data_IF_014085190394
#
_entry.id   IF_014085190394
#
_cell.length_a   1.000
_cell.length_b   1.000
_cell.length_c   1.000
_cell.angle_alpha   90.00
_cell.angle_beta   90.00
_cell.angle_gamma   90.00
#
_symmetry.space_group_name_H-M   'P 1'
#
loop_
_entity.id
_entity.type
_entity.pdbx_description
1 polymer ?
#
# COMPACT_ATOMS: atom_id res chain seq x y z
N UNK A 1 31.57 -10.32 -8.25
CA UNK A 1 30.30 -11.16 -7.12
C UNK A 1 31.44 -9.87 -6.15
N UNK A 2 30.89 -8.60 -5.85
CA UNK A 2 31.76 -7.71 -4.70
C UNK A 2 30.83 -8.41 -3.77
N UNK A 3 31.70 -8.74 -2.34
CA UNK A 3 31.50 -9.27 -1.35
C UNK A 3 31.94 -7.30 -0.45
N UNK A 4 30.50 -7.15 -0.23
CA UNK A 4 30.29 -5.59 0.73
C UNK A 4 30.93 -6.50 2.10
N UNK A 5 32.20 -4.86 2.20
CA UNK A 5 32.19 -5.22 3.47
C UNK A 5 31.64 -4.77 4.94
N UNK A 6 31.35 -5.63 5.69
CA UNK A 6 30.44 -6.09 6.61
C UNK A 6 31.29 -4.93 7.44
N UNK A 7 30.38 -3.73 8.02
CA UNK A 7 30.71 -2.49 8.61
C UNK A 7 29.72 -1.60 8.75
N UNK A 8 29.62 -0.97 10.07
CA UNK A 8 28.47 -0.14 10.20
C UNK A 8 28.33 0.80 9.41
N UNK A 9 26.91 1.08 8.70
CA UNK A 9 26.87 2.36 7.78
C UNK A 9 27.48 3.67 8.53
N UNK A 10 28.04 4.42 7.58
CA UNK A 10 28.61 5.81 7.79
C UNK A 10 27.14 6.30 8.21
N UNK A 11 27.59 7.72 8.61
CA UNK A 11 26.27 8.64 9.33
C UNK A 11 25.29 8.71 7.98
N UNK A 12 26.33 9.36 7.03
CA UNK A 12 25.49 9.46 5.94
C UNK A 12 24.64 8.66 5.12
N UNK A 13 25.37 7.32 4.66
CA UNK A 13 24.27 6.44 4.55
C UNK A 13 23.65 5.82 5.32
N UNK A 14 23.93 6.49 6.29
CA UNK A 14 21.91 6.14 7.45
C UNK A 14 21.23 7.14 7.22
N UNK A 15 21.70 8.39 7.01
CA UNK A 15 20.81 9.43 6.21
C UNK A 15 20.39 9.19 5.23
N UNK A 16 20.72 8.52 3.88
CA UNK A 16 20.19 8.23 2.90
C UNK A 16 19.18 7.31 2.74
N UNK A 17 19.55 5.97 3.92
CA UNK A 17 18.33 5.14 3.94
C UNK A 17 17.10 5.67 5.01
N UNK A 18 17.57 6.63 6.06
CA UNK A 18 15.63 7.41 6.52
C UNK A 18 15.12 7.97 6.05
N UNK A 19 16.41 8.22 4.61
CA UNK A 19 15.45 9.63 3.79
C UNK A 19 14.72 9.30 2.85
N UNK A 20 15.26 7.33 2.64
CA UNK A 20 14.20 7.06 1.22
C UNK A 20 13.50 5.70 1.90
N UNK A 21 13.66 5.25 3.12
CA UNK A 21 12.32 4.31 3.86
C UNK A 21 11.47 5.50 4.35
N UNK A 22 11.56 6.75 5.19
CA UNK A 22 10.29 7.24 5.54
C UNK A 22 8.97 7.27 5.33
N UNK A 23 9.50 8.54 3.49
CA UNK A 23 8.20 8.26 2.78
C UNK A 23 7.08 6.98 3.16
N UNK A 24 7.56 5.75 2.72
CA UNK A 24 7.01 4.50 2.80
C UNK A 24 6.49 4.04 3.83
N UNK A 25 7.52 4.31 4.93
CA UNK A 25 6.50 4.20 6.39
C UNK A 25 5.92 5.15 6.89
N UNK A 26 5.75 6.31 6.50
CA UNK A 26 4.81 7.07 6.49
C UNK A 26 3.50 6.77 6.25
N UNK A 27 3.61 6.09 4.69
CA UNK A 27 2.78 5.90 3.51
C UNK A 27 1.91 4.47 4.24
N UNK A 28 2.77 3.56 4.71
CA UNK A 28 2.12 2.35 5.89
C UNK A 28 2.69 1.33 4.79
N UNK A 29 3.60 1.25 4.30
CA UNK A 29 3.63 0.07 3.18
C UNK A 29 4.58 -0.99 4.04
N UNK A 30 4.65 -2.19 3.59
CA UNK A 30 5.13 -2.91 4.25
C UNK A 30 6.72 -3.16 4.44
N UNK A 31 7.11 -3.77 5.66
CA UNK A 31 9.02 -3.60 5.30
C UNK A 31 9.17 -4.57 3.97
N UNK A 32 8.54 -5.85 3.50
CA UNK A 32 8.73 -6.56 2.59
C UNK A 32 8.41 -5.99 1.18
N UNK A 33 7.37 -5.28 0.92
CA UNK A 33 7.27 -4.53 -0.25
C UNK A 33 8.10 -3.58 -0.60
N UNK A 34 8.63 -2.18 0.69
CA UNK A 34 9.68 -1.26 0.76
C UNK A 34 11.03 -1.78 0.17
N UNK A 35 11.12 -3.29 0.60
CA UNK A 35 12.46 -3.43 0.31
C UNK A 35 12.23 -4.22 -1.02
N UNK A 36 11.65 -4.31 -1.84
CA UNK A 36 11.30 -4.83 -3.33
C UNK A 36 11.45 -3.66 -4.08
N UNK A 37 10.89 -2.52 -3.45
CA UNK A 37 10.93 -1.47 -4.61
C UNK A 37 12.14 -0.43 -4.44
N UNK A 38 12.76 -0.37 -3.02
CA UNK A 38 14.25 0.45 -2.85
C UNK A 38 15.55 -0.54 -2.94
N UNK A 39 15.42 -1.79 -3.12
CA UNK A 39 16.17 -2.78 -3.02
C UNK A 39 17.07 -2.81 -1.67
N UNK A 40 17.04 -2.28 -0.51
CA UNK A 40 17.53 -2.10 0.59
C UNK A 40 17.14 -4.01 0.92
N UNK A 41 18.33 -4.35 1.95
CA UNK A 41 17.75 -5.79 2.70
C UNK A 41 16.61 -5.27 3.90
N UNK A 42 15.98 -6.30 3.14
CA UNK A 42 14.84 -6.51 4.33
C UNK A 42 14.91 -6.09 5.91
N UNK A 43 16.12 -6.93 6.52
CA UNK A 43 16.34 -6.68 7.85
C UNK A 43 16.80 -5.33 7.96
N UNK A 44 17.51 -4.22 7.56
CA UNK A 44 17.74 -3.66 6.99
C UNK A 44 16.28 -2.05 7.59
N UNK A 45 15.58 -2.23 6.70
CA UNK A 45 14.11 -1.89 6.34
C UNK A 45 12.83 -2.08 8.00
N UNK A 46 12.98 -3.43 7.92
CA UNK A 46 12.67 -3.60 9.55
C UNK A 46 13.33 -3.11 10.55
N UNK A 47 14.43 -2.74 10.51
CA UNK A 47 15.28 -2.21 11.69
C UNK A 47 14.96 -0.94 11.57
N UNK A 48 14.56 0.18 10.70
CA UNK A 48 14.22 1.47 10.67
C UNK A 48 12.91 1.54 10.76
N UNK A 49 11.81 0.94 10.70
CA UNK A 49 10.84 0.83 10.74
C UNK A 49 10.09 0.83 11.91
N UNK A 50 11.31 -0.45 12.62
CA UNK A 50 10.89 -0.92 13.81
C UNK A 50 11.58 0.65 14.74
N UNK A 51 12.54 0.87 14.65
CA UNK A 51 13.15 2.34 15.19
C UNK A 51 11.61 3.44 15.39
N UNK A 52 11.31 3.97 13.79
CA UNK A 52 10.21 4.48 14.42
C UNK A 52 8.93 4.14 14.64
N UNK A 53 8.70 3.18 14.83
CA UNK A 53 7.40 2.00 15.53
C UNK A 53 8.02 2.52 17.19
N UNK A 54 9.05 2.54 17.51
CA UNK A 54 9.51 3.02 18.74
C UNK A 54 9.57 4.27 19.03
N UNK A 55 10.57 4.91 17.90
CA UNK A 55 10.39 6.45 18.23
C UNK A 55 8.57 6.93 18.04
N UNK A 56 7.67 6.36 17.32
CA UNK A 56 6.22 6.53 17.91
C UNK A 56 5.42 6.38 18.90
N UNK A 57 5.80 5.19 19.46
CA UNK A 57 5.41 5.32 20.86
C UNK A 57 5.33 6.29 22.16
N UNK A 58 6.13 7.69 21.48
CA UNK A 58 6.38 9.19 22.46
C UNK A 58 5.79 9.86 21.46
N UNK A 59 5.10 9.96 20.23
CA UNK A 59 4.48 11.17 19.98
C UNK A 59 3.10 11.26 18.86
N UNK A 60 1.86 11.59 19.67
CA UNK A 60 0.59 11.00 19.80
C UNK A 60 0.08 11.56 18.16
N UNK A 61 1.27 12.46 17.92
CA UNK A 61 0.45 13.61 16.82
C UNK A 61 0.98 12.68 15.70
N UNK A 62 1.99 12.34 15.75
CA UNK A 62 2.37 11.56 14.20
C UNK A 62 1.33 10.36 13.98
N UNK A 63 1.28 9.70 15.43
CA UNK A 63 -0.02 8.25 15.49
C UNK A 63 -1.40 8.68 14.48
N UNK A 64 -1.31 9.86 14.84
CA UNK A 64 -2.60 10.63 14.41
C UNK A 64 -2.50 10.74 12.84
N UNK A 65 -1.65 11.32 12.32
CA UNK A 65 -1.15 11.41 11.17
C UNK A 65 -0.94 10.32 10.44
N UNK A 66 -1.06 9.00 10.83
CA UNK A 66 -0.57 8.04 9.54
C UNK A 66 -1.93 7.25 9.67
N UNK A 67 -3.02 8.08 10.95
CA UNK A 67 -4.39 7.45 10.98
C UNK A 67 -4.63 8.12 9.37
N UNK A 68 -4.79 9.83 9.82
CA UNK A 68 -5.61 10.09 8.82
C UNK A 68 -4.88 9.95 7.21
N UNK A 69 -3.74 9.52 6.90
CA UNK A 69 -3.28 9.29 6.22
C UNK A 69 -3.70 8.13 5.21
N UNK A 70 -3.77 7.02 5.91
CA UNK A 70 -4.42 5.95 5.59
C UNK A 70 -6.10 5.49 5.33
N UNK A 71 -6.46 6.96 6.13
CA UNK A 71 -8.13 6.72 5.45
C UNK A 71 -8.11 7.85 4.27
N UNK A 72 -6.94 8.76 4.18
CA UNK A 72 -6.79 9.38 3.05
C UNK A 72 -6.70 8.53 2.00
N UNK A 73 -5.91 7.61 1.79
CA UNK A 73 -5.38 6.22 0.78
C UNK A 73 -6.84 5.43 0.09
N UNK A 74 -7.08 5.10 1.88
CA UNK A 74 -8.41 4.08 1.57
C UNK A 74 -9.75 5.31 0.63
N UNK A 75 -9.73 5.78 1.38
CA UNK A 75 -11.27 6.89 0.24
C UNK A 75 -10.13 7.51 -1.34
N UNK A 76 -8.92 7.46 -1.57
CA UNK A 76 -8.16 7.60 -2.39
C UNK A 76 -8.70 5.92 -3.71
N UNK A 77 -8.69 5.03 -2.99
CA UNK A 77 -8.83 4.21 -3.62
C UNK A 77 -10.26 3.67 -3.79
N UNK A 78 -10.95 4.17 -3.03
CA UNK A 78 -12.69 3.62 -3.11
C UNK A 78 -12.71 4.22 -4.54
N UNK A 79 -12.53 5.73 -4.68
CA UNK A 79 -12.43 6.63 -5.97
C UNK A 79 -12.32 6.24 -7.13
N UNK A 80 -11.28 5.57 -7.35
CA UNK A 80 -10.41 5.19 -8.44
C UNK A 80 -11.08 3.97 -8.85
N UNK A 81 -12.24 3.01 -7.60
CA UNK A 81 -12.61 1.80 -8.09
C UNK A 81 -14.29 2.10 -8.45
N UNK A 82 -14.93 3.06 -7.97
CA UNK A 82 -15.46 3.66 -8.34
C UNK A 82 -15.82 4.37 -9.91
N UNK A 83 -14.75 5.20 -9.75
CA UNK A 83 -14.46 5.00 -11.54
C UNK A 83 -14.49 4.58 -12.67
N UNK A 84 -13.35 3.34 -11.93
CA UNK A 84 -13.46 2.03 -12.86
C UNK A 84 -14.51 1.64 -12.97
N UNK A 85 -15.56 1.68 -12.70
CA UNK A 85 -16.80 1.05 -12.21
C UNK A 85 -17.62 1.65 -12.97
N UNK A 86 -17.65 2.97 -13.22
CA UNK A 86 -18.41 3.87 -14.11
C UNK A 86 -17.68 3.34 -15.89
N UNK A 87 -16.18 2.97 -16.06
CA UNK A 87 -15.79 2.70 -17.14
C UNK A 87 -16.57 1.66 -17.41
N UNK A 88 -16.07 0.63 -16.90
CA UNK A 88 -16.62 -0.60 -16.95
C UNK A 88 -17.81 -0.91 -17.93
N UNK A 89 -18.94 -0.15 -16.95
CA UNK A 89 -20.09 -0.01 -17.67
C UNK A 89 -20.15 0.84 -18.45
N UNK A 90 -19.54 1.80 -19.20
CA UNK A 90 -19.39 2.83 -20.47
C UNK A 90 -18.79 1.60 -21.43
N UNK A 91 -17.58 1.30 -21.21
CA UNK A 91 -17.16 0.43 -22.24
C UNK A 91 -17.85 -1.24 -22.31
N UNK A 92 -18.94 -1.65 -21.34
CA UNK A 92 -19.59 -2.86 -21.62
C UNK A 92 -21.39 -2.10 -22.43
N UNK A 93 -21.43 -1.18 -22.84
CA UNK A 93 -22.62 -0.36 -23.39
C UNK A 93 -21.76 -0.39 -24.78
N UNK A 94 -20.47 0.31 -25.02
CA UNK A 94 -19.75 -0.16 -26.40
C UNK A 94 -19.49 -1.03 -26.51
N UNK A 95 -19.18 -2.17 -26.56
CA UNK A 95 -19.34 -3.48 -26.36
C UNK A 95 -20.56 -4.23 -26.96
N UNK A 96 -21.74 -4.09 -26.32
CA UNK A 96 -23.35 -4.21 -26.87
C UNK A 96 -23.77 -3.53 -27.94
N UNK A 97 -22.95 -2.27 -27.91
CA UNK A 97 -23.21 -1.51 -29.14
C UNK A 97 -22.74 -2.04 -30.86
N UNK A 98 -21.07 -2.10 -30.36
CA UNK A 98 -20.31 -2.73 -31.80
C UNK A 98 -20.77 -4.06 -32.08
N UNK A 99 -21.22 -5.01 -31.08
CA UNK A 99 -22.20 -6.29 -31.49
C UNK A 99 -23.27 -6.04 -32.26
N UNK A 100 -24.18 -5.09 -32.32
CA UNK A 100 -25.09 -4.93 -33.04
C UNK A 100 -25.07 -4.47 -34.36
N UNK A 101 -24.18 -3.68 -34.14
CA UNK A 101 -23.41 -2.68 -35.62
C UNK A 101 -22.68 -3.89 -36.38
N UNK A 102 -22.45 -5.39 -35.69
CA UNK A 102 -21.17 -6.04 -36.64
C UNK A 102 -19.94 -5.74 -36.59
N UNK A 103 -19.50 -4.42 -36.32
CA UNK A 103 -18.25 -4.12 -35.41
C UNK A 103 -16.96 -4.63 -34.45
N UNK A 104 -16.95 -6.13 -35.17
CA UNK A 104 -15.83 -7.03 -34.66
C UNK A 104 -14.74 -6.45 -34.09
N UNK A 105 -14.20 -5.80 -34.45
CA UNK A 105 -12.85 -4.90 -34.65
C UNK A 105 -12.93 -4.14 -32.80
N UNK A 106 -13.79 -3.31 -33.08
CA UNK A 106 -14.35 -2.63 -31.77
C UNK A 106 -14.56 -3.45 -30.78
N UNK A 107 -15.86 -4.38 -30.82
CA UNK A 107 -16.23 -5.69 -29.93
C UNK A 107 -15.08 -6.00 -29.73
N UNK A 108 -13.89 -6.75 -29.83
CA UNK A 108 -12.92 -7.09 -29.18
C UNK A 108 -12.18 -6.40 -28.56
N UNK A 109 -11.72 -5.50 -28.86
CA UNK A 109 -11.10 -3.70 -28.15
C UNK A 109 -11.79 -3.55 -26.98
N UNK A 110 -13.24 -3.76 -27.49
CA UNK A 110 -13.92 -3.59 -25.93
C UNK A 110 -13.69 -4.46 -25.18
N UNK A 111 -13.78 -5.99 -25.44
CA UNK A 111 -13.68 -7.25 -24.77
C UNK A 111 -12.03 -6.88 -23.80
N UNK A 112 -10.99 -6.67 -24.73
CA UNK A 112 -9.69 -6.65 -24.19
C UNK A 112 -9.52 -5.09 -23.09
N UNK A 113 -10.40 -4.54 -23.33
CA UNK A 113 -10.39 -2.82 -22.25
C UNK A 113 -11.11 -3.40 -20.93
N UNK A 114 -12.35 -4.38 -21.11
CA UNK A 114 -12.77 -5.08 -20.18
C UNK A 114 -12.18 -6.15 -18.91
N UNK A 115 -11.32 -6.69 -19.90
CA UNK A 115 -10.50 -7.34 -18.95
C UNK A 115 -9.53 -6.57 -18.44
N UNK A 116 -8.76 -5.36 -19.02
CA UNK A 116 -7.90 -4.84 -18.07
C UNK A 116 -8.66 -4.02 -17.04
N UNK A 117 -9.51 -3.22 -17.36
CA UNK A 117 -10.53 -3.19 -16.17
C UNK A 117 -10.62 -3.83 -14.77
N UNK A 118 -10.90 -5.16 -15.26
CA UNK A 118 -11.45 -6.08 -14.16
C UNK A 118 -9.80 -6.35 -13.11
N UNK A 119 -8.75 -6.68 -14.32
CA UNK A 119 -7.42 -6.60 -13.61
C UNK A 119 -7.25 -5.66 -12.70
N UNK A 120 -6.89 -4.67 -12.89
CA UNK A 120 -6.79 -2.79 -12.39
C UNK A 120 -8.10 -2.92 -10.79
N UNK A 121 -9.15 -3.48 -11.38
CA UNK A 121 -10.47 -3.14 -9.98
C UNK A 121 -9.81 -4.68 -9.17
N UNK A 122 -9.07 -5.50 -9.49
CA UNK A 122 -8.52 -6.89 -8.66
C UNK A 122 -7.34 -6.10 -7.76
N UNK A 123 -6.48 -5.46 -8.53
CA UNK A 123 -5.02 -5.38 -7.94
C UNK A 123 -5.95 -3.93 -6.75
N UNK A 124 -6.12 -3.33 -7.11
CA UNK A 124 -6.66 -1.93 -5.81
C UNK A 124 -7.58 -2.37 -4.88
N UNK A 125 -8.33 -3.44 -5.07
CA UNK A 125 -9.20 -4.41 -4.37
C UNK A 125 -7.96 -4.87 -3.12
N UNK A 126 -6.93 -5.52 -4.02
CA UNK A 126 -5.95 -6.28 -2.67
C UNK A 126 -4.77 -5.03 -2.28
N UNK A 127 -4.76 -4.07 -2.69
CA UNK A 127 -4.48 -2.96 -1.98
C UNK A 127 -5.21 -2.67 -0.89
N UNK A 128 -6.36 -2.17 -1.28
CA UNK A 128 -7.31 -1.55 -0.21
C UNK A 128 -7.15 -3.26 0.95
N UNK A 129 -7.51 -4.14 0.69
CA UNK A 129 -7.49 -5.52 1.63
C UNK A 129 -5.99 -5.43 2.57
N UNK A 130 -5.03 -4.83 2.14
CA UNK A 130 -4.01 -4.82 2.53
C UNK A 130 -3.51 -3.78 3.54
N UNK A 131 -3.91 -2.50 3.20
CA UNK A 131 -4.34 -1.42 3.95
C UNK A 131 -4.97 -1.20 4.53
N UNK A 132 -6.49 -2.25 4.89
CA UNK A 132 -7.07 -2.14 6.20
C UNK A 132 -6.61 -3.74 7.14
N UNK A 133 -5.92 -4.73 6.65
CA UNK A 133 -5.33 -5.69 7.28
C UNK A 133 -4.09 -5.14 8.48
N UNK A 134 -3.44 -4.11 7.43
CA UNK A 134 -1.91 -3.75 8.20
C UNK A 134 -2.39 -3.20 9.31
N UNK A 135 -1.99 -4.16 10.55
CA UNK A 135 -1.78 -3.60 11.70
C UNK A 135 -0.92 -2.76 11.83
N UNK A 136 -1.60 -1.38 12.24
CA UNK A 136 -1.38 -0.23 12.93
C UNK A 136 -0.70 -0.08 13.98
N UNK A 137 0.27 0.59 15.17
CA UNK A 137 0.91 0.36 15.93
C UNK A 137 -0.55 0.93 16.70
N UNK A 138 -0.83 1.57 16.14
CA UNK A 138 -2.68 1.89 17.51
C UNK A 138 -3.38 0.55 17.40
N UNK A 139 -3.25 -0.09 16.48
CA UNK A 139 -3.98 -1.63 16.49
C UNK A 139 -3.09 -2.45 17.51
N UNK A 140 -2.41 -2.58 17.26
CA UNK A 140 -0.84 -3.11 18.19
C UNK A 140 -1.53 -2.56 19.82
N UNK A 141 -1.78 -1.57 20.03
CA UNK A 141 -1.49 -1.05 21.12
C UNK A 141 -3.00 -1.34 22.62
N UNK A 142 -4.00 -1.15 21.29
CA UNK A 142 -5.19 -1.07 22.19
C UNK A 142 -5.63 -2.62 22.49
N UNK A 143 -4.68 -3.91 21.37
CA UNK A 143 -4.69 -5.52 21.76
C UNK A 143 -4.17 -5.30 23.32
N UNK A 144 -2.45 -4.61 23.23
CA UNK A 144 -1.70 -4.58 24.42
C UNK A 144 -2.98 -4.35 25.99
N UNK A 145 -3.55 -3.37 25.77
CA UNK A 145 -4.03 -2.71 27.03
C UNK A 145 -5.35 -3.43 27.28
N UNK A 146 -5.95 -4.24 26.60
CA UNK A 146 -6.96 -5.18 26.78
C UNK A 146 -6.62 -6.15 27.09
N UNK A 147 -5.49 -6.73 26.96
CA UNK A 147 -4.68 -8.36 27.88
C UNK A 147 -3.67 -7.96 28.99
N UNK A 148 -4.17 -7.32 29.51
CA UNK A 148 -3.69 -6.34 30.87
C UNK A 148 -4.74 -6.54 32.05
N UNK A 149 -5.73 -6.63 31.61
CA UNK A 149 -7.44 -7.33 32.72
C UNK A 149 -7.40 -8.48 32.89
N UNK A 150 -7.00 -9.43 32.79
CA UNK A 150 -7.52 -10.82 33.08
C UNK A 150 -5.70 -11.42 33.64
N UNK A 151 -5.65 -10.93 34.96
CA UNK A 151 -4.73 -11.57 35.87
C UNK A 151 -4.85 -11.08 37.37
N UNK A 152 -5.97 -10.57 37.78
CA UNK A 152 -5.83 -10.24 38.92
C UNK A 152 -6.92 -10.92 39.94
#
# INVERSE_FOLDING_TARGET
>A
MTKGKRGRPSRKQQHNIEDTLRPYFQKGHSALGTANDTGFDVKTVNKYFRKWEKDLYDDREFSEKCKIERQRTALAIENELLSLEKHERDVEQLKKDSKKLGEYNLFEKATRLIVKIKEQKSKLMAERINLINAATVGDILEQSDKGGKENV
#
